data_IF_729099263735
#
_entry.id   IF_729099263735
#
_cell.length_a   1.000
_cell.length_b   1.000
_cell.length_c   1.000
_cell.angle_alpha   90.00
_cell.angle_beta   90.00
_cell.angle_gamma   90.00
#
_symmetry.space_group_name_H-M   'P 1'
#
loop_
_entity.id
_entity.type
_entity.pdbx_description
1 polymer ?
#
# COMPACT_ATOMS: atom_id res chain seq x y z
N UNK A 1 -6.01 -8.64 10.26
CA UNK A 1 -5.15 -7.46 10.01
C UNK A 1 -5.39 -6.69 10.09
N UNK A 2 -5.85 -5.36 10.81
CA UNK A 2 -6.88 -3.55 10.44
C UNK A 2 -5.55 -3.07 9.41
N UNK A 3 -5.96 -2.21 8.70
CA UNK A 3 -4.94 -1.39 7.71
C UNK A 3 -4.59 -0.08 8.49
N UNK A 4 -5.87 0.37 9.63
CA UNK A 4 -5.44 1.77 10.26
C UNK A 4 -4.14 1.16 11.43
N UNK A 5 -4.11 -0.15 11.91
CA UNK A 5 -3.05 -0.71 12.86
C UNK A 5 -1.79 -0.58 12.43
N UNK A 6 -1.62 -1.24 10.99
CA UNK A 6 -0.46 -1.54 10.36
C UNK A 6 -0.23 -0.21 10.07
N UNK A 7 -0.56 0.70 8.88
CA UNK A 7 -0.18 2.38 8.58
C UNK A 7 0.16 3.21 9.85
N UNK A 8 -0.27 2.79 10.86
CA UNK A 8 0.70 3.57 12.33
C UNK A 8 2.55 3.09 12.20
N UNK A 9 2.75 2.10 11.82
CA UNK A 9 4.47 1.58 11.87
C UNK A 9 5.02 2.18 10.80
N UNK A 10 4.15 2.76 9.14
CA UNK A 10 4.87 3.57 8.55
C UNK A 10 6.34 4.18 8.81
N UNK A 11 7.48 4.16 8.16
CA UNK A 11 8.95 4.75 8.32
C UNK A 11 9.81 4.33 9.66
N UNK A 12 9.04 3.25 9.81
CA UNK A 12 9.98 2.20 10.45
C UNK A 12 10.53 0.93 9.99
N UNK A 13 11.77 0.51 10.63
CA UNK A 13 12.61 -0.63 10.00
C UNK A 13 11.85 -1.47 10.41
N UNK A 14 12.06 -3.22 10.00
CA UNK A 14 11.66 -4.64 10.42
C UNK A 14 12.53 -4.74 11.74
N UNK A 15 13.85 -3.88 12.32
CA UNK A 15 14.33 -3.89 12.92
C UNK A 15 14.07 -3.66 14.69
N UNK A 16 12.69 -2.47 14.10
CA UNK A 16 11.89 -1.69 15.34
C UNK A 16 11.30 -2.59 16.50
N UNK A 17 11.80 -2.20 17.09
CA UNK A 17 10.92 -3.40 18.54
C UNK A 17 9.15 -3.43 18.06
N UNK A 18 9.13 -1.63 18.03
CA UNK A 18 7.03 -1.53 18.11
C UNK A 18 7.05 -2.39 16.63
N UNK A 19 7.47 -2.36 15.33
CA UNK A 19 6.75 -2.93 14.55
C UNK A 19 7.10 -4.15 14.64
N UNK A 20 8.47 -4.85 15.26
CA UNK A 20 8.54 -6.30 15.59
C UNK A 20 7.30 -6.62 15.87
N UNK A 21 7.10 -6.24 17.21
CA UNK A 21 5.68 -6.64 18.14
C UNK A 21 4.63 -6.88 17.44
N UNK A 22 4.60 -5.77 16.30
CA UNK A 22 3.68 -5.64 15.86
C UNK A 22 3.36 -6.76 14.54
N UNK A 23 4.57 -7.24 13.84
CA UNK A 23 4.64 -8.06 12.61
C UNK A 23 3.96 -9.71 13.73
N UNK A 24 4.66 -10.06 15.09
CA UNK A 24 4.36 -10.93 15.35
C UNK A 24 3.12 -11.22 15.92
N UNK A 25 2.36 -10.32 16.18
CA UNK A 25 0.71 -10.11 17.05
C UNK A 25 0.08 -9.96 15.48
N UNK A 26 0.20 -10.55 14.44
CA UNK A 26 -0.08 -10.71 13.23
C UNK A 26 0.25 -12.21 12.56
N UNK A 27 1.31 -12.66 13.01
CA UNK A 27 1.76 -13.92 12.79
C UNK A 27 2.70 -14.06 11.84
N UNK A 28 3.78 -13.01 11.69
CA UNK A 28 4.82 -12.84 11.01
C UNK A 28 6.20 -12.40 12.00
N UNK A 29 6.72 -14.00 11.65
CA UNK A 29 7.50 -14.29 12.60
C UNK A 29 9.50 -14.08 11.59
N UNK A 30 9.07 -14.11 10.78
CA UNK A 30 10.43 -13.75 10.18
C UNK A 30 10.48 -12.25 9.60
N UNK A 31 11.50 -10.86 9.37
CA UNK A 31 11.75 -10.24 8.77
C UNK A 31 12.50 -9.39 7.67
N UNK A 32 11.69 -8.96 6.61
CA UNK A 32 12.19 -8.71 5.72
C UNK A 32 13.94 -8.31 6.08
N UNK A 33 14.71 -9.31 5.43
CA UNK A 33 16.29 -8.84 5.28
C UNK A 33 16.92 -7.79 3.97
N UNK A 34 17.34 -6.64 3.91
CA UNK A 34 18.06 -6.27 2.76
C UNK A 34 18.92 -7.31 2.17
N UNK A 35 18.21 -7.78 0.66
CA UNK A 35 19.33 -9.04 -0.24
C UNK A 35 19.62 -8.13 -1.61
N UNK A 36 20.04 -6.79 -1.47
CA UNK A 36 20.74 -5.71 -2.26
C UNK A 36 19.76 -5.28 -3.68
N UNK A 37 18.33 -5.61 -3.02
CA UNK A 37 17.19 -5.07 -3.32
C UNK A 37 16.35 -4.09 -3.73
N UNK A 38 15.82 -2.80 -4.03
CA UNK A 38 15.55 -1.16 -3.46
C UNK A 38 14.19 -2.12 -3.00
N UNK A 39 13.32 -2.97 -2.98
CA UNK A 39 11.93 -3.81 -2.85
C UNK A 39 12.14 -4.67 -2.09
N UNK A 40 11.55 -4.34 -0.96
CA UNK A 40 11.49 -6.10 -0.35
C UNK A 40 10.00 -6.06 0.29
N UNK A 41 9.17 -7.19 0.39
CA UNK A 41 7.64 -7.31 0.32
C UNK A 41 7.53 -8.59 1.25
N UNK A 42 6.84 -8.58 2.25
CA UNK A 42 5.91 -9.50 3.10
C UNK A 42 4.70 -10.13 2.69
N UNK A 43 4.67 -10.73 1.35
CA UNK A 43 3.62 -11.23 1.15
C UNK A 43 2.99 -11.89 1.81
N UNK A 44 1.34 -12.25 2.21
CA UNK A 44 0.13 -12.87 3.26
C UNK A 44 -0.65 -13.00 2.04
N UNK A 45 -0.68 -14.00 0.81
CA UNK A 45 -1.23 -14.52 -0.34
C UNK A 45 -2.68 -15.15 0.42
N UNK A 46 -2.77 -15.85 1.13
CA UNK A 46 -4.09 -16.47 1.89
C UNK A 46 -4.62 -15.06 2.98
N UNK A 47 -4.39 -14.12 3.42
CA UNK A 47 -4.61 -12.99 4.50
C UNK A 47 -4.81 -11.87 3.26
N UNK A 48 -4.46 -12.21 1.67
CA UNK A 48 -5.11 -11.11 1.10
C UNK A 48 -4.23 -9.68 1.03
N UNK A 49 -2.94 -9.62 1.13
CA UNK A 49 -2.25 -8.39 1.83
C UNK A 49 -0.70 -8.92 1.64
N UNK A 50 0.05 -7.33 0.78
CA UNK A 50 1.39 -7.45 1.35
C UNK A 50 1.80 -6.19 1.82
N UNK A 51 2.41 -6.36 2.50
CA UNK A 51 3.35 -5.38 3.50
C UNK A 51 4.68 -4.86 2.13
N UNK A 52 5.07 -3.57 2.52
CA UNK A 52 6.18 -3.10 1.27
C UNK A 52 7.40 -2.69 1.91
N UNK A 53 8.69 -3.02 2.20
CA UNK A 53 9.64 -2.47 2.72
C UNK A 53 10.70 -1.70 1.43
N UNK A 54 11.73 -0.65 1.47
CA UNK A 54 12.14 0.30 0.48
C UNK A 54 13.52 0.17 1.34
N UNK A 55 14.31 0.00 0.57
CA UNK A 55 15.92 0.50 0.93
C UNK A 55 15.88 1.76 1.57
N UNK A 56 16.26 2.27 2.92
CA UNK A 56 16.79 3.62 3.16
C UNK A 56 17.05 4.55 2.27
N UNK A 57 17.71 4.81 1.43
CA UNK A 57 18.00 5.77 0.53
C UNK A 57 16.85 6.08 -0.23
N UNK A 58 16.43 4.92 -0.99
CA UNK A 58 14.72 5.09 -1.57
C UNK A 58 13.54 5.57 -1.08
N UNK A 59 13.50 5.06 0.69
CA UNK A 59 12.63 5.84 1.00
C UNK A 59 13.15 6.60 1.46
N UNK A 60 14.30 7.47 2.21
CA UNK A 60 14.18 9.03 1.98
C UNK A 60 13.95 9.68 0.37
N UNK A 61 14.57 9.48 -0.51
CA UNK A 61 14.25 10.61 -1.57
C UNK A 61 12.38 10.36 -1.89
N UNK A 62 11.79 9.43 -1.79
CA UNK A 62 10.48 9.34 -1.73
C UNK A 62 9.25 9.45 -0.82
N UNK A 63 9.75 9.37 0.65
CA UNK A 63 9.01 9.60 2.25
C UNK A 63 9.64 10.89 2.68
N UNK A 64 11.15 10.96 2.66
CA UNK A 64 11.48 11.91 3.44
C UNK A 64 12.22 10.85 4.78
N UNK A 65 12.47 11.87 6.32
CA UNK A 65 13.14 11.02 7.06
C UNK A 65 12.54 9.87 7.33
N UNK A 66 12.85 8.15 7.53
CA UNK A 66 12.71 7.81 8.23
C UNK A 66 12.26 7.88 10.05
N UNK A 67 11.35 7.44 10.60
CA UNK A 67 11.42 7.76 12.02
C UNK A 67 12.47 7.03 12.83
N UNK A 68 13.24 5.83 12.18
CA UNK A 68 13.85 5.31 12.97
C UNK A 68 14.67 4.44 11.80
N UNK A 69 16.45 4.77 11.86
CA UNK A 69 16.80 4.66 10.79
C UNK A 69 17.01 2.64 10.49
N UNK A 70 17.29 1.96 9.48
CA UNK A 70 17.68 0.82 8.83
C UNK A 70 17.41 0.17 7.30
N UNK A 71 17.71 -0.49 6.96
CA UNK A 71 18.37 -1.13 5.81
C UNK A 71 17.17 -1.23 4.76
N UNK A 72 15.86 -1.66 5.44
CA UNK A 72 14.93 -1.34 4.73
C UNK A 72 13.68 -0.34 5.59
N UNK A 73 12.60 0.18 5.11
CA UNK A 73 11.87 1.15 5.70
C UNK A 73 10.43 0.15 5.31
N UNK A 74 9.70 0.27 6.22
CA UNK A 74 8.13 0.30 6.01
C UNK A 74 7.51 1.06 5.46
N UNK A 75 7.29 1.08 4.52
CA UNK A 75 6.47 2.15 3.43
C UNK A 75 5.05 2.50 2.44
N UNK A 76 4.65 0.90 2.46
CA UNK A 76 3.05 0.80 1.93
C UNK A 76 2.85 -0.82 2.11
N UNK A 77 1.39 -0.56 2.31
CA UNK A 77 0.48 -1.57 2.51
C UNK A 77 -0.85 -1.80 1.02
N UNK A 78 -0.78 -3.34 0.68
CA UNK A 78 -1.21 -3.45 -0.11
C UNK A 78 -2.03 -4.51 0.05
N UNK A 79 -3.83 -4.80 -0.23
CA UNK A 79 -4.63 -5.52 0.43
C UNK A 79 -5.32 -6.01 -1.07
N UNK A 80 -5.99 -7.13 -0.96
CA UNK A 80 -6.21 -7.41 -2.99
C UNK A 80 -7.92 -8.00 -2.61
N UNK A 81 -8.49 -7.53 -3.84
CA UNK A 81 -9.96 -8.51 -4.02
C UNK A 81 -10.01 -9.99 -3.89
N UNK A 82 -8.70 -10.74 -4.37
CA UNK A 82 -8.65 -11.74 -5.23
C UNK A 82 -9.18 -11.56 -6.23
N UNK A 83 -9.58 -11.22 -7.31
CA UNK A 83 -10.04 -11.25 -8.69
C UNK A 83 -9.02 -11.21 -9.26
N UNK A 84 -8.03 -10.89 -9.35
CA UNK A 84 -6.96 -10.58 -10.50
C UNK A 84 -6.37 -11.98 -10.54
N UNK A 85 -6.30 -12.88 -9.84
CA UNK A 85 -5.34 -14.41 -10.13
C UNK A 85 -4.03 -13.59 -9.92
N UNK A 86 -3.93 -12.73 -9.00
CA UNK A 86 -2.46 -12.32 -8.57
C UNK A 86 -1.87 -13.29 -7.01
N UNK A 87 -2.39 -14.38 -7.61
CA UNK A 87 -2.50 -15.08 -6.46
C UNK A 87 -2.78 -14.86 -5.06
N UNK A 88 -3.48 -13.83 -4.39
CA UNK A 88 -4.27 -13.30 -3.49
C UNK A 88 -5.26 -13.63 -2.97
N UNK A 89 -5.64 -14.06 -2.12
CA UNK A 89 -7.11 -14.37 -1.42
C UNK A 89 -7.69 -13.07 -1.19
N UNK A 90 -9.39 -12.83 -1.21
CA UNK A 90 -9.84 -11.46 -0.84
C UNK A 90 -9.19 -11.41 0.53
N UNK A 91 -8.72 -10.07 0.64
CA UNK A 91 -8.49 -8.99 2.11
C UNK A 91 -10.06 -9.29 3.16
N UNK A 92 -9.61 -9.90 3.98
CA UNK A 92 -11.39 -9.88 4.98
C UNK A 92 -11.55 -8.80 5.41
N UNK A 93 -10.88 -7.51 6.39
CA UNK A 93 -11.52 -6.71 6.88
C UNK A 93 -11.62 -5.38 6.10
N UNK A 94 -12.31 -4.45 6.10
CA UNK A 94 -12.83 -3.39 6.40
C UNK A 94 -11.78 -2.44 5.52
N UNK A 95 -12.00 -2.17 3.88
CA UNK A 95 -10.94 -0.88 3.60
C UNK A 95 -11.73 0.31 4.38
N UNK A 96 -10.06 1.05 4.45
CA UNK A 96 -10.76 2.70 5.11
C UNK A 96 -11.80 3.23 4.33
N UNK A 97 -12.09 4.62 4.84
CA UNK A 97 -12.88 5.31 4.19
C UNK A 97 -13.72 5.02 4.13
N UNK A 98 -14.67 3.99 4.14
CA UNK A 98 -16.25 3.21 4.01
C UNK A 98 -15.65 2.61 2.50
N UNK A 99 -14.92 2.57 1.86
CA UNK A 99 -14.81 1.77 0.28
C UNK A 99 -15.02 0.17 1.05
N UNK A 100 -15.55 -0.39 -0.34
CA UNK A 100 -15.68 -1.49 0.23
C UNK A 100 -14.87 -2.55 -1.51
N UNK A 101 -14.63 -3.66 -1.63
CA UNK A 101 -14.24 -3.86 -3.34
C UNK A 101 -14.95 -4.03 -4.56
N UNK A 102 -16.24 -3.85 -4.62
CA UNK A 102 -17.31 -3.85 -4.74
C UNK A 102 -17.35 -1.81 -5.47
N UNK A 103 -16.40 -1.37 -4.45
CA UNK A 103 -16.78 0.14 -4.94
C UNK A 103 -15.99 0.63 -6.43
N UNK A 104 -16.96 1.93 -6.65
CA UNK A 104 -16.76 2.28 -8.05
C UNK A 104 -16.09 3.46 -8.09
N UNK A 105 -15.43 3.98 -9.10
CA UNK A 105 -14.03 4.99 -9.45
C UNK A 105 -14.97 6.37 -8.61
N UNK A 106 -16.70 6.18 -9.24
CA UNK A 106 -17.30 7.35 -9.10
C UNK A 106 -17.55 7.52 -7.44
N UNK A 107 -17.83 6.56 -6.86
CA UNK A 107 -17.65 6.14 -5.17
C UNK A 107 -16.59 6.70 -4.30
N UNK A 108 -15.05 6.53 -5.17
CA UNK A 108 -14.23 6.95 -4.67
C UNK A 108 -13.85 8.44 -4.49
N UNK A 109 -14.14 9.16 -5.69
CA UNK A 109 -13.93 10.00 -6.20
C UNK A 109 -15.26 11.19 -5.29
N UNK A 110 -16.15 10.56 -5.01
CA UNK A 110 -17.12 11.24 -3.98
C UNK A 110 -16.49 11.20 -2.14
N UNK A 111 -15.38 10.39 -2.04
CA UNK A 111 -15.43 10.25 -1.02
C UNK A 111 -13.80 10.89 -0.83
N UNK A 112 -12.58 11.19 -2.06
CA UNK A 112 -11.31 12.07 -1.92
C UNK A 112 -11.38 13.37 -2.94
N UNK A 113 -12.11 13.63 -3.41
CA UNK A 113 -12.42 14.54 -4.62
C UNK A 113 -11.99 13.53 -5.75
N UNK A 114 -11.42 14.18 -6.88
CA UNK A 114 -10.86 13.89 -8.22
C UNK A 114 -9.47 12.99 -7.88
N UNK A 115 -8.52 12.24 -9.13
CA UNK A 115 -7.66 11.75 -8.69
C UNK A 115 -6.35 12.64 -8.62
N UNK A 116 -5.48 12.63 -8.00
CA UNK A 116 -4.07 13.60 -8.38
C UNK A 116 -3.44 13.55 -10.07
N UNK A 117 -3.56 11.45 -10.13
CA UNK A 117 -2.96 10.97 -11.30
C UNK A 117 -3.16 9.49 -11.68
N UNK A 118 -3.63 9.30 -12.59
CA UNK A 118 -3.84 8.17 -13.19
C UNK A 118 -3.32 6.85 -14.44
N UNK A 119 -3.36 5.70 -14.22
CA UNK A 119 -2.05 5.06 -15.43
C UNK A 119 -2.49 3.98 -15.47
N UNK A 120 -2.87 2.86 -16.64
CA UNK A 120 -2.88 1.59 -17.03
C UNK A 120 -1.77 1.30 -16.46
N UNK A 121 -2.06 -0.14 -16.13
CA UNK A 121 -1.67 -1.31 -15.32
C UNK A 121 -1.89 -2.67 -15.73
N UNK A 122 -1.12 -3.57 -16.01
CA UNK A 122 -1.73 -5.14 -16.78
C UNK A 122 -2.96 -5.07 -17.32
N UNK A 123 -3.24 -4.23 -17.87
CA UNK A 123 -5.05 -4.00 -18.03
C UNK A 123 -5.83 -3.52 -17.16
N UNK A 124 -5.45 -2.94 -16.52
CA UNK A 124 -6.60 -2.11 -15.12
C UNK A 124 -6.16 -0.54 -15.09
N UNK A 125 -6.96 -0.14 -14.69
CA UNK A 125 -6.70 1.51 -14.49
C UNK A 125 -6.65 2.26 -13.20
N UNK A 126 -5.41 2.41 -12.38
CA UNK A 126 -4.96 2.92 -11.35
C UNK A 126 -5.09 4.40 -11.05
N UNK A 127 -5.90 4.86 -10.24
CA UNK A 127 -5.81 6.12 -9.88
C UNK A 127 -5.28 6.16 -8.74
N UNK A 128 -4.63 7.58 -8.16
CA UNK A 128 -3.91 8.09 -7.26
C UNK A 128 -4.23 9.39 -6.29
N UNK A 129 -4.72 9.26 -5.55
CA UNK A 129 -4.74 10.57 -4.39
C UNK A 129 -3.80 10.92 -3.81
N UNK A 130 -3.03 11.88 -3.95
CA UNK A 130 -2.04 12.17 -3.26
C UNK A 130 -2.17 13.18 -2.05
N UNK A 131 -1.51 12.99 -1.09
CA UNK A 131 -1.75 13.66 0.22
C UNK A 131 -2.82 14.06 0.96
N UNK A 132 -3.49 12.61 0.75
CA UNK A 132 -4.74 12.59 1.50
C UNK A 132 -4.53 12.19 3.00
N UNK A 133 -5.19 12.99 4.27
CA UNK A 133 -4.72 13.02 5.18
C UNK A 133 -3.34 12.75 5.53
N UNK A 134 -2.44 13.01 5.23
CA UNK A 134 -1.02 12.63 5.17
C UNK A 134 -0.78 11.50 4.78
N UNK A 135 -1.76 10.32 3.54
CA UNK A 135 -1.45 9.45 2.72
C UNK A 135 -1.06 9.65 1.65
N UNK A 136 -0.91 8.85 0.25
CA UNK A 136 -0.79 8.68 -0.63
C UNK A 136 -2.26 7.06 -1.29
N UNK A 137 -2.96 7.27 -1.43
CA UNK A 137 -3.91 6.24 -1.73
C UNK A 137 -3.93 5.80 -3.46
N UNK A 138 -3.87 4.29 -3.70
CA UNK A 138 -4.03 4.22 -4.97
C UNK A 138 -4.89 2.84 -4.85
N UNK A 139 -5.41 3.24 -5.83
CA UNK A 139 -6.64 2.20 -6.19
C UNK A 139 -7.05 1.43 -7.28
N UNK A 140 -6.94 0.58 -7.91
CA UNK A 140 -6.58 -0.30 -9.07
C UNK A 140 -8.16 -0.77 -9.49
N UNK A 141 -8.72 -0.21 -10.30
CA UNK A 141 -9.97 -0.63 -11.01
C UNK A 141 -10.39 -2.27 -12.40
N UNK A 142 -11.10 -2.56 -11.77
CA UNK A 142 -11.07 -4.08 -12.91
C UNK A 142 -11.76 -3.14 -14.19
N UNK A 143 -11.87 -3.88 -15.32
CA UNK A 143 -12.43 -3.61 -16.17
C UNK A 143 -14.20 -3.49 -16.02
N UNK A 144 -14.81 -2.44 -16.74
CA UNK A 144 -16.13 -2.23 -17.20
C UNK A 144 -16.90 -2.49 -15.54
N UNK A 145 -16.45 -1.88 -14.25
CA UNK A 145 -16.85 -1.37 -13.43
C UNK A 145 -16.90 -2.45 -12.32
N UNK A 146 -16.31 -3.11 -12.35
CA UNK A 146 -16.49 -4.55 -12.17
C UNK A 146 -15.98 -4.57 -10.32
N UNK A 147 -15.46 -3.22 -9.96
CA UNK A 147 -14.70 -2.86 -8.59
C UNK A 147 -13.37 -2.21 -8.41
N UNK A 148 -12.67 -2.70 -7.15
CA UNK A 148 -11.52 -2.44 -6.52
C UNK A 148 -10.91 -4.07 -7.01
N UNK A 149 -9.98 -4.09 -7.51
CA UNK A 149 -8.77 -4.91 -7.87
C UNK A 149 -7.55 -4.96 -6.44
N UNK A 150 -7.40 -4.51 -6.71
CA UNK A 150 -6.45 -3.82 -5.04
C UNK A 150 -6.47 -2.55 -5.11
N UNK A 151 -6.36 -2.50 -3.45
CA UNK A 151 -6.00 -0.96 -2.64
C UNK A 151 -4.70 -0.81 -1.78
N UNK A 152 -4.12 0.13 -2.26
CA UNK A 152 -2.73 0.41 -2.20
C UNK A 152 -2.75 1.64 -0.85
N UNK A 153 -2.11 1.79 0.40
CA UNK A 153 -2.01 3.27 1.17
C UNK A 153 -0.64 3.19 1.46
N UNK A 154 0.01 4.20 1.39
CA UNK A 154 1.56 4.89 1.63
C UNK A 154 1.36 6.14 2.59
N UNK A 155 2.59 6.47 3.19
CA UNK A 155 2.94 7.58 3.71
C UNK A 155 2.57 8.81 2.88
N UNK A 156 2.45 9.81 3.01
CA UNK A 156 2.46 10.75 2.02
C UNK A 156 4.37 11.16 1.40
N UNK A 157 4.12 10.74 0.31
CA UNK A 157 5.23 10.81 -0.73
C UNK A 157 5.51 12.66 -0.33
N UNK A 158 7.22 13.32 -0.89
CA UNK A 158 7.75 14.22 -0.63
C UNK A 158 7.01 14.64 -1.80
N UNK A 159 6.51 14.69 -3.10
CA UNK A 159 6.23 15.09 -4.02
C UNK A 159 5.03 14.54 -4.73
N UNK A 160 3.83 15.49 -5.32
CA UNK A 160 2.94 14.58 -6.44
C UNK A 160 3.71 13.70 -7.29
N UNK A 161 3.10 12.26 -7.25
CA UNK A 161 2.91 11.28 -8.52
C UNK A 161 3.09 12.38 -9.65
N UNK A 162 3.72 12.45 -10.72
CA UNK A 162 3.50 12.68 -12.01
C UNK A 162 2.85 11.82 -12.91
N UNK A 163 1.94 12.41 -13.59
CA UNK A 163 0.78 11.81 -14.92
C UNK A 163 2.23 11.26 -15.51
N UNK A 164 2.43 9.79 -16.13
CA UNK A 164 2.90 9.33 -17.01
C UNK A 164 2.00 9.75 -18.29
N UNK A 165 2.86 10.00 -19.12
CA UNK A 165 2.51 10.24 -20.75
C UNK A 165 3.32 9.40 -21.25
N UNK A 166 2.45 8.28 -21.01
CA UNK A 166 3.64 6.87 -22.45
C UNK A 166 2.10 7.19 -23.53
#
# INVERSE_FOLDING_TARGET
>A
MKIYEAIKFFGLPPSSKLLGEYLNSIGISERPSYQEVPVERINKSEEGFSLVFEAELGYRDSWGQPRESGDLIFCSLQVYSGQLGDGFAKYAEPLPFGLTFESTLSQAESLFGGATTDYESGGEHVYVWYNRDGFTISISFLPGDKGISFFDIEGAQKKAPKKLDW
#
